data_IF_580316012915
#
_entry.id   IF_580316012915
#
_cell.length_a   1.000
_cell.length_b   1.000
_cell.length_c   1.000
_cell.angle_alpha   90.00
_cell.angle_beta   90.00
_cell.angle_gamma   90.00
#
_symmetry.space_group_name_H-M   'P 1'
#
loop_
_entity.id
_entity.type
_entity.pdbx_description
1 polymer ?
#
# COMPACT_ATOMS: atom_id res chain seq x y z
N UNK A 1 -32.38 20.43 -7.45
CA UNK A 1 -31.71 19.29 -6.19
C UNK A 1 -29.83 20.15 -6.62
N UNK A 2 -29.63 20.69 -6.05
CA UNK A 2 -28.05 20.83 -6.50
C UNK A 2 -27.44 19.47 -6.23
N UNK A 3 -26.88 18.71 -6.99
CA UNK A 3 -26.07 17.50 -6.17
C UNK A 3 -25.01 17.71 -6.06
N UNK A 4 -24.40 17.34 -4.75
CA UNK A 4 -23.65 17.62 -4.22
C UNK A 4 -22.11 17.04 -5.02
N UNK A 5 -21.07 17.79 -5.22
CA UNK A 5 -20.26 17.50 -5.99
C UNK A 5 -19.14 16.48 -5.87
N UNK A 6 -18.99 16.56 -4.35
CA UNK A 6 -18.38 15.25 -3.27
C UNK A 6 -19.19 13.98 -3.94
N UNK A 7 -20.13 13.99 -4.15
CA UNK A 7 -20.98 12.37 -4.42
C UNK A 7 -20.98 12.31 -5.97
N UNK A 8 -20.46 13.22 -6.55
CA UNK A 8 -19.93 13.09 -8.00
C UNK A 8 -19.61 11.48 -8.39
N UNK A 9 -19.71 10.61 -9.23
CA UNK A 9 -18.75 9.76 -10.03
C UNK A 9 -19.81 9.23 -11.33
N UNK A 10 -18.39 8.89 -12.18
CA UNK A 10 -17.16 8.23 -11.72
C UNK A 10 -16.56 9.96 -11.35
N UNK A 11 -15.27 10.04 -10.90
CA UNK A 11 -14.56 11.01 -10.67
C UNK A 11 -14.09 11.27 -11.75
N UNK A 12 -13.78 12.28 -12.39
CA UNK A 12 -12.59 12.85 -13.56
C UNK A 12 -11.19 12.49 -13.62
N UNK A 13 -10.86 11.60 -14.14
CA UNK A 13 -9.02 11.37 -14.02
C UNK A 13 -8.56 12.13 -13.12
N UNK A 14 -8.61 13.07 -14.27
CA UNK A 14 -7.25 14.30 -13.83
C UNK A 14 -7.65 14.76 -12.16
N UNK A 15 -9.21 15.19 -11.87
CA UNK A 15 -9.23 15.23 -10.77
C UNK A 15 -8.59 14.25 -9.75
N UNK A 16 -8.64 12.55 -9.88
CA UNK A 16 -8.11 11.97 -9.17
C UNK A 16 -6.60 11.71 -9.07
N UNK A 17 -5.89 12.12 -10.36
CA UNK A 17 -4.56 12.05 -10.26
C UNK A 17 -4.00 13.69 -9.35
N UNK A 18 -4.98 14.83 -9.53
CA UNK A 18 -4.16 15.74 -8.48
C UNK A 18 -5.27 15.63 -7.08
N UNK A 19 -5.86 14.39 -6.59
CA UNK A 19 -6.23 14.12 -5.24
C UNK A 19 -5.16 13.78 -4.26
N UNK A 20 -4.99 14.39 -3.37
CA UNK A 20 -3.93 14.12 -2.29
C UNK A 20 -4.24 12.84 -1.98
N UNK A 21 -3.35 11.54 -1.77
CA UNK A 21 -3.20 10.28 -1.48
C UNK A 21 -2.01 9.92 -0.32
N UNK A 22 -2.85 8.97 0.41
CA UNK A 22 -1.75 8.40 1.16
C UNK A 22 -1.82 6.85 0.82
N UNK A 23 -0.69 6.69 1.26
CA UNK A 23 -0.38 4.79 0.88
C UNK A 23 0.30 3.91 1.91
N UNK A 24 0.10 3.47 2.85
CA UNK A 24 0.45 2.35 3.62
C UNK A 24 0.97 1.31 3.10
N UNK A 25 0.97 0.73 2.17
CA UNK A 25 0.56 -0.88 1.99
C UNK A 25 1.29 -0.66 0.44
N UNK A 26 2.97 -0.57 0.34
CA UNK A 26 3.44 -0.69 -1.15
C UNK A 26 4.84 -1.48 -0.74
N UNK A 27 5.62 -2.38 -1.40
CA UNK A 27 6.51 -3.01 -1.26
C UNK A 27 7.56 -2.32 -2.61
N UNK A 28 8.58 -1.89 -2.04
CA UNK A 28 9.79 -1.45 -3.02
C UNK A 28 10.19 -2.32 -4.29
N UNK A 29 10.19 -3.28 -3.65
CA UNK A 29 10.56 -4.66 -4.65
C UNK A 29 9.53 -5.04 -5.49
N UNK A 30 8.25 -4.76 -4.69
CA UNK A 30 7.41 -4.32 -5.66
C UNK A 30 6.48 -3.73 -6.80
N UNK A 31 7.39 -2.78 -7.03
CA UNK A 31 6.99 -1.12 -7.90
C UNK A 31 8.13 -0.81 -8.31
N UNK A 32 9.50 -1.54 -8.81
CA UNK A 32 10.18 -0.86 -10.21
C UNK A 32 9.55 -0.68 -11.46
N UNK A 33 10.39 0.29 -11.92
CA UNK A 33 9.98 0.45 -13.10
C UNK A 33 10.57 -0.54 -14.24
N UNK A 34 9.39 -1.14 -15.23
CA UNK A 34 10.28 -2.30 -16.26
C UNK A 34 11.78 -2.17 -17.18
N UNK A 35 11.72 -0.57 -17.28
CA UNK A 35 12.91 0.12 -17.87
C UNK A 35 14.02 -0.03 -16.73
N UNK A 36 13.98 0.17 -15.59
CA UNK A 36 15.27 0.51 -14.86
C UNK A 36 15.61 -1.41 -14.41
N UNK A 37 14.63 -2.46 -14.45
CA UNK A 37 15.03 -3.85 -14.44
C UNK A 37 15.82 -4.02 -15.54
N UNK A 38 15.57 -3.40 -16.73
CA UNK A 38 16.17 -3.74 -17.53
C UNK A 38 17.82 -3.72 -17.83
N UNK A 39 17.95 -2.35 -17.16
CA UNK A 39 19.17 -1.16 -17.35
C UNK A 39 20.08 -2.08 -15.98
N UNK A 40 19.14 -2.15 -15.05
CA UNK A 40 20.17 -2.89 -13.58
C UNK A 40 20.63 -4.61 -13.88
N UNK A 41 19.76 -4.95 -14.58
CA UNK A 41 19.92 -6.48 -15.55
C UNK A 41 21.22 -6.61 -16.01
N UNK A 42 21.63 -5.50 -16.92
CA UNK A 42 22.55 -5.31 -17.88
C UNK A 42 23.90 -5.19 -17.12
N UNK A 43 23.35 -4.09 -16.31
CA UNK A 43 24.64 -3.36 -15.32
C UNK A 43 25.17 -4.55 -14.67
N UNK A 44 24.63 -5.71 -14.27
CA UNK A 44 24.75 -7.15 -13.04
C UNK A 44 24.89 -8.28 -13.61
N UNK A 45 24.96 -8.16 -15.31
CA UNK A 45 24.92 -9.55 -16.14
C UNK A 45 24.09 -10.53 -15.60
N UNK A 46 22.96 -9.96 -14.94
CA UNK A 46 21.72 -10.86 -15.21
C UNK A 46 20.52 -11.18 -16.16
N UNK A 47 20.65 -12.21 -16.83
CA UNK A 47 20.60 -12.73 -17.89
C UNK A 47 18.93 -13.63 -18.04
N UNK A 48 18.08 -13.60 -16.82
CA UNK A 48 16.93 -14.78 -16.93
C UNK A 48 16.01 -13.82 -16.68
N UNK A 49 15.74 -12.73 -17.34
CA UNK A 49 14.61 -11.80 -17.78
C UNK A 49 13.73 -12.17 -18.78
N UNK A 50 12.55 -12.49 -18.85
CA UNK A 50 11.13 -13.03 -19.32
C UNK A 50 10.91 -12.31 -20.50
N UNK A 51 11.58 -10.80 -21.09
CA UNK A 51 11.63 -10.00 -21.57
C UNK A 51 13.10 -9.05 -21.94
N UNK A 52 13.04 -8.35 -23.16
CA UNK A 52 14.03 -7.78 -23.20
C UNK A 52 13.17 -6.32 -23.58
N UNK A 53 12.73 -6.04 -23.65
CA UNK A 53 11.72 -4.61 -23.54
C UNK A 53 10.86 -4.13 -22.62
N UNK A 54 10.56 -2.89 -22.29
CA UNK A 54 10.17 -2.42 -21.05
C UNK A 54 8.42 -2.84 -20.97
N UNK A 55 7.81 -2.49 -22.39
CA UNK A 55 6.36 -3.37 -22.50
C UNK A 55 5.69 -4.37 -22.56
N UNK A 56 6.82 -5.12 -23.21
CA UNK A 56 6.87 -6.73 -22.47
C UNK A 56 7.00 -7.29 -21.39
N UNK A 57 7.92 -6.43 -20.60
CA UNK A 57 8.56 -6.98 -19.40
C UNK A 57 7.27 -6.98 -18.57
N UNK A 58 6.75 -5.42 -18.68
CA UNK A 58 5.16 -4.81 -17.61
C UNK A 58 4.50 -6.17 -18.06
N UNK A 59 4.25 -6.29 -19.18
CA UNK A 59 2.98 -7.52 -19.42
C UNK A 59 2.86 -8.51 -19.05
N UNK A 60 4.44 -9.00 -19.09
CA UNK A 60 4.64 -10.34 -18.27
C UNK A 60 4.60 -10.95 -16.81
N UNK A 61 5.16 -9.33 -16.17
CA UNK A 61 4.62 -9.35 -15.04
C UNK A 61 3.21 -9.08 -14.39
N UNK A 62 2.75 -8.41 -15.29
CA UNK A 62 0.75 -8.51 -14.89
C UNK A 62 0.31 -9.59 -14.84
N UNK A 63 0.78 -10.54 -16.59
CA UNK A 63 0.04 -11.63 -16.51
C UNK A 63 0.53 -12.60 -15.51
N UNK A 64 1.50 -12.58 -15.29
CA UNK A 64 2.28 -13.64 -14.43
C UNK A 64 1.26 -13.33 -12.53
N UNK A 65 1.08 -12.25 -12.48
CA UNK A 65 0.13 -12.02 -11.12
C UNK A 65 -1.46 -11.91 -11.06
N UNK A 66 -2.01 -12.43 -12.38
CA UNK A 66 -2.98 -12.90 -12.77
C UNK A 66 -3.41 -14.14 -12.49
N UNK A 67 -2.74 -14.86 -10.93
CA UNK A 67 -2.31 -16.31 -11.18
C UNK A 67 -3.62 -16.87 -10.03
N UNK A 68 -4.24 -16.05 -9.58
CA UNK A 68 -5.54 -16.40 -8.41
C UNK A 68 -4.69 -17.12 -7.26
N UNK A 69 -3.45 -16.96 -7.07
CA UNK A 69 -2.71 -17.46 -5.84
C UNK A 69 -1.44 -16.55 -5.64
N UNK A 70 -1.41 -16.09 -3.87
CA UNK A 70 -0.36 -16.03 -3.69
C UNK A 70 0.64 -16.86 -4.08
N UNK A 71 1.41 -17.39 -3.69
CA UNK A 71 2.60 -18.61 -4.10
C UNK A 71 2.97 -18.17 -5.72
N UNK A 72 1.77 -18.24 -6.44
CA UNK A 72 2.41 -17.72 -7.91
C UNK A 72 2.36 -16.72 -8.37
N UNK A 73 1.74 -15.79 -7.63
CA UNK A 73 2.25 -14.01 -7.32
C UNK A 73 3.73 -13.62 -7.28
N UNK A 74 3.85 -14.74 -5.89
CA UNK A 74 5.48 -14.35 -5.36
C UNK A 74 6.50 -14.56 -6.10
N UNK A 75 6.54 -15.84 -7.52
CA UNK A 75 7.39 -16.17 -8.06
C UNK A 75 8.31 -15.13 -8.62
N UNK A 76 7.40 -14.27 -9.07
CA UNK A 76 7.59 -13.02 -10.18
C UNK A 76 9.07 -11.65 -9.38
N UNK A 77 9.07 -11.92 -8.08
CA UNK A 77 9.78 -11.05 -7.08
C UNK A 77 11.39 -11.87 -7.64
N UNK A 78 11.59 -13.10 -8.25
CA UNK A 78 12.48 -13.35 -8.92
C UNK A 78 13.95 -12.80 -9.27
N UNK A 79 13.16 -11.92 -10.05
CA UNK A 79 13.76 -11.05 -10.74
C UNK A 79 13.66 -9.59 -10.22
N UNK A 80 12.84 -9.16 -9.69
CA UNK A 80 13.21 -7.71 -9.10
C UNK A 80 14.07 -7.77 -8.00
N UNK A 81 14.12 -8.51 -7.41
CA UNK A 81 15.09 -9.02 -6.27
C UNK A 81 16.61 -9.26 -6.85
N UNK A 82 16.30 -9.93 -8.01
CA UNK A 82 17.61 -10.20 -8.18
C UNK A 82 18.56 -8.65 -8.93
N UNK A 83 17.74 -8.10 -9.78
CA UNK A 83 18.39 -6.80 -9.48
C UNK A 83 18.64 -5.37 -8.97
N UNK A 84 18.04 -5.63 -7.83
CA UNK A 84 18.49 -4.94 -6.29
C UNK A 84 19.66 -5.21 -5.33
N UNK A 85 20.67 -5.90 -6.15
CA UNK A 85 21.55 -6.42 -4.70
C UNK A 85 22.81 -5.59 -4.70
N UNK A 86 22.43 -3.97 -5.06
CA UNK A 86 23.69 -3.01 -4.91
C UNK A 86 23.37 -1.85 -4.17
N UNK A 87 23.92 -1.35 -3.59
CA UNK A 87 23.67 -0.07 -2.90
C UNK A 87 22.60 1.12 -4.40
N UNK A 88 24.00 1.06 -5.54
CA UNK A 88 23.37 2.08 -6.46
C UNK A 88 21.86 1.84 -6.65
N UNK A 89 21.95 0.64 -7.36
CA UNK A 89 20.15 -0.15 -7.57
C UNK A 89 19.53 -0.01 -6.36
N UNK A 90 19.50 -0.07 -5.45
CA UNK A 90 18.40 0.12 -4.00
C UNK A 90 18.16 1.69 -4.16
N UNK A 91 19.48 2.36 -4.30
CA UNK A 91 19.17 3.82 -3.91
C UNK A 91 18.37 4.49 -5.34
N UNK A 92 18.42 3.73 -6.54
CA UNK A 92 18.05 4.18 -7.63
C UNK A 92 16.53 3.59 -7.80
N UNK A 93 15.92 2.54 -7.10
CA UNK A 93 14.60 2.22 -6.98
C UNK A 93 13.86 3.01 -6.41
N UNK A 94 14.64 3.40 -4.91
CA UNK A 94 14.28 4.10 -4.08
C UNK A 94 13.53 5.56 -4.30
N UNK A 95 14.64 5.92 -4.97
CA UNK A 95 14.71 7.55 -5.88
C UNK A 95 13.18 7.28 -6.69
N UNK A 96 13.32 6.14 -7.37
CA UNK A 96 12.21 5.92 -8.77
C UNK A 96 10.95 6.05 -7.91
N UNK A 97 10.96 5.45 -6.55
CA UNK A 97 9.60 5.18 -6.06
C UNK A 97 8.98 6.60 -5.72
N UNK A 98 9.35 7.35 -5.24
CA UNK A 98 9.08 8.38 -4.55
C UNK A 98 8.89 9.40 -5.47
N UNK A 99 9.63 9.35 -6.55
CA UNK A 99 9.10 10.60 -7.25
C UNK A 99 7.39 9.98 -8.35
N UNK A 100 7.45 8.45 -8.48
CA UNK A 100 6.34 7.72 -9.48
C UNK A 100 5.11 8.64 -8.24
N UNK A 101 5.32 7.84 -6.81
CA UNK A 101 4.34 8.32 -5.85
C UNK A 101 3.62 9.61 -5.93
N UNK A 102 4.67 10.51 -5.69
CA UNK A 102 4.44 11.93 -5.86
C UNK A 102 3.85 12.64 -7.09
N UNK A 103 4.27 11.98 -8.31
CA UNK A 103 3.86 12.67 -9.67
C UNK A 103 2.22 12.19 -9.54
N UNK A 104 2.09 10.88 -8.83
CA UNK A 104 0.40 10.30 -8.77
C UNK A 104 -0.37 10.59 -7.70
N UNK A 105 -0.15 11.94 -7.10
CA UNK A 105 -0.56 13.02 -5.61
C UNK A 105 -0.65 12.19 -4.84
N UNK A 106 0.40 11.31 -4.36
CA UNK A 106 0.76 10.81 -3.34
C UNK A 106 1.65 11.58 -2.34
N UNK A 107 0.90 12.32 -0.94
CA UNK A 107 1.47 13.02 0.19
C UNK A 107 2.00 12.56 0.78
N UNK A 108 2.29 11.33 1.48
CA UNK A 108 2.39 10.40 2.14
C UNK A 108 2.48 8.89 1.84
N UNK A 109 3.89 8.58 1.95
CA UNK A 109 3.88 7.20 1.54
C UNK A 109 4.34 6.40 3.07
N UNK A 110 4.31 5.23 3.63
CA UNK A 110 5.11 4.27 4.22
C UNK A 110 5.33 2.80 3.00
N UNK A 111 6.42 2.93 2.83
CA UNK A 111 6.80 2.26 1.76
C UNK A 111 7.83 1.05 2.18
N UNK A 112 7.48 -0.69 2.25
CA UNK A 112 7.76 -1.81 3.21
C UNK A 112 8.65 -2.33 1.68
N UNK A 113 9.91 -3.13 2.62
CA UNK A 113 10.75 -3.64 1.86
C UNK A 113 11.34 -4.86 2.75
N UNK A 114 11.99 -6.40 2.21
CA UNK A 114 12.52 -7.02 3.19
C UNK A 114 13.91 -7.05 2.65
N UNK A 115 14.80 -6.46 3.93
CA UNK A 115 16.27 -5.89 3.76
C UNK A 115 17.41 -7.89 3.72
N UNK A 116 16.79 -8.73 4.04
CA UNK A 116 17.07 -9.83 3.87
C UNK A 116 16.89 -10.23 2.65
N UNK A 117 16.17 -9.91 2.02
CA UNK A 117 16.60 -10.54 0.21
C UNK A 117 17.53 -9.70 -0.22
N UNK A 118 18.14 -8.73 -0.33
CA UNK A 118 19.05 -7.92 -0.83
C UNK A 118 20.85 -7.97 -0.28
N UNK A 119 20.90 -9.00 0.43
CA UNK A 119 22.22 -9.08 0.53
C UNK A 119 23.29 -10.43 0.12
N UNK A 120 22.30 -10.74 -0.96
CA UNK A 120 23.00 -12.02 -2.08
C UNK A 120 24.65 -11.38 -2.81
N UNK A 121 25.31 -10.21 -2.84
CA UNK A 121 26.04 -9.69 -3.87
C UNK A 121 26.86 -8.99 -2.28
N UNK A 122 26.68 -9.48 -1.09
CA UNK A 122 28.05 -8.85 0.04
C UNK A 122 27.21 -7.91 0.31
N UNK A 123 26.26 -7.07 0.46
CA UNK A 123 25.68 -5.96 1.62
C UNK A 123 25.08 -7.08 2.93
N UNK A 124 25.33 -6.53 3.74
CA UNK A 124 24.60 -6.29 5.28
C UNK A 124 23.38 -5.91 4.70
N UNK A 125 22.21 -5.88 5.86
CA UNK A 125 21.04 -5.43 6.01
C UNK A 125 21.07 -4.14 6.29
N UNK A 126 21.99 -3.36 7.29
CA UNK A 126 22.31 -1.87 7.63
C UNK A 126 22.37 -1.14 6.07
N UNK A 127 23.49 -1.65 5.49
CA UNK A 127 23.75 -1.10 4.63
C UNK A 127 22.34 -1.08 3.15
N UNK A 128 21.55 -2.27 3.40
CA UNK A 128 20.74 -2.50 2.35
C UNK A 128 19.83 -1.12 2.70
N UNK A 129 19.79 -1.04 4.13
CA UNK A 129 18.55 0.04 4.63
C UNK A 129 19.33 1.48 4.35
N UNK A 130 20.12 1.78 4.61
CA UNK A 130 21.00 2.81 4.23
C UNK A 130 20.73 3.17 2.88
N UNK A 131 21.37 2.50 1.95
CA UNK A 131 20.79 2.75 0.35
C UNK A 131 18.94 3.45 0.34
N UNK A 132 18.57 2.54 0.44
CA UNK A 132 17.03 2.75 0.49
C UNK A 132 16.56 3.98 1.07
N UNK A 133 17.13 4.36 2.35
CA UNK A 133 17.08 5.81 3.02
C UNK A 133 17.44 6.67 2.02
N UNK A 134 18.45 6.49 1.57
CA UNK A 134 19.26 7.85 0.86
C UNK A 134 18.01 7.49 -0.49
N UNK A 135 18.39 6.95 -1.13
CA UNK A 135 17.42 6.81 -2.47
C UNK A 135 16.26 7.30 -2.01
N UNK A 136 15.12 7.43 -0.65
CA UNK A 136 13.87 8.13 -0.74
C UNK A 136 14.21 9.53 -0.19
N UNK A 137 15.47 9.97 0.58
CA UNK A 137 15.89 11.22 0.79
C UNK A 137 16.19 11.96 -0.66
N UNK A 138 16.63 11.45 -1.69
CA UNK A 138 17.00 11.66 -2.98
C UNK A 138 15.46 12.29 -3.51
N UNK A 139 14.90 11.23 -3.94
CA UNK A 139 13.90 11.18 -4.65
C UNK A 139 12.88 12.24 -3.89
N UNK A 140 12.21 12.40 -2.80
CA UNK A 140 11.49 13.03 -1.79
C UNK A 140 11.96 14.86 -2.37
N UNK A 141 13.58 14.74 -2.47
CA UNK A 141 13.77 15.75 -2.81
C UNK A 141 13.69 16.41 -4.27
N UNK A 142 13.62 15.54 -5.46
CA UNK A 142 13.74 15.31 -6.63
C UNK A 142 12.38 15.58 -6.54
N UNK A 143 11.07 15.51 -6.08
CA UNK A 143 9.56 15.54 -6.32
C UNK A 143 9.38 16.63 -5.75
N UNK A 144 9.95 17.22 -4.70
CA UNK A 144 9.41 18.37 -4.10
C UNK A 144 10.07 19.69 -5.23
N UNK A 145 11.23 19.37 -6.06
CA UNK A 145 11.55 20.33 -6.90
C UNK A 145 11.03 20.68 -8.03
N UNK A 146 10.06 19.30 -8.19
CA UNK A 146 9.07 19.34 -9.43
C UNK A 146 7.46 19.77 -9.28
N UNK A 147 7.80 20.21 -7.78
CA UNK A 147 6.27 20.59 -7.09
C UNK A 147 5.41 19.68 -6.52
N UNK A 148 6.15 18.33 -6.30
CA UNK A 148 4.77 17.12 -5.78
C UNK A 148 6.14 17.18 -4.98
N UNK A 149 5.70 17.47 -3.59
CA UNK A 149 6.08 17.35 -2.27
C UNK A 149 5.29 16.04 -1.94
N UNK A 150 6.35 15.33 -1.32
CA UNK A 150 6.10 13.58 -0.85
C UNK A 150 6.98 13.88 0.89
N UNK A 151 6.63 13.09 1.40
CA UNK A 151 7.22 12.46 2.81
C UNK A 151 6.70 10.74 2.65
N UNK A 152 7.87 10.45 2.64
CA UNK A 152 7.78 8.77 2.60
C UNK A 152 9.28 7.71 4.17
N UNK A 153 8.04 7.22 4.31
CA UNK A 153 8.63 6.36 5.86
C UNK A 153 9.04 5.16 5.29
N UNK A 154 10.09 3.78 5.76
CA UNK A 154 10.18 2.63 5.29
C UNK A 154 9.78 1.93 6.63
N UNK A 155 9.53 0.58 6.13
CA UNK A 155 8.98 -0.28 6.99
C UNK A 155 9.89 -1.54 6.80
N UNK A 156 9.95 -1.97 7.59
CA UNK A 156 11.46 -2.89 7.12
C UNK A 156 10.94 -4.72 7.68
N UNK A 157 10.58 -5.50 6.39
CA UNK A 157 9.43 -6.50 6.44
C UNK A 157 10.71 -7.42 6.82
N UNK A 158 10.38 -8.85 7.78
CA UNK A 158 11.20 -9.78 7.96
C UNK A 158 10.23 -11.01 6.86
N UNK A 159 10.60 -11.67 6.54
CA UNK A 159 9.55 -12.93 5.89
C UNK A 159 9.31 -14.43 6.47
N UNK A 160 7.83 -14.41 6.34
CA UNK A 160 7.14 -15.58 7.08
C UNK A 160 8.08 -16.85 7.33
N UNK A 161 8.64 -17.11 6.16
CA UNK A 161 9.67 -18.14 5.97
C UNK A 161 10.72 -18.33 5.92
N UNK A 162 11.25 -17.25 6.36
CA UNK A 162 12.67 -17.18 7.20
C UNK A 162 13.03 -16.81 9.15
N UNK A 163 14.13 -17.02 9.75
CA UNK A 163 14.03 -17.16 10.86
C UNK A 163 14.51 -16.06 11.50
N UNK A 164 14.93 -14.91 10.68
CA UNK A 164 15.48 -14.05 10.50
C UNK A 164 14.71 -12.18 11.61
N UNK A 165 13.35 -12.62 11.94
CA UNK A 165 12.08 -11.53 12.26
C UNK A 165 13.07 -11.20 13.69
N UNK A 166 13.47 -11.30 14.67
CA UNK A 166 14.27 -10.92 15.58
C UNK A 166 15.29 -9.74 15.28
N UNK A 167 15.93 -10.18 14.17
CA UNK A 167 16.77 -9.35 13.80
C UNK A 167 16.32 -8.29 13.02
N UNK A 168 15.48 -8.27 12.05
CA UNK A 168 15.05 -7.55 11.25
C UNK A 168 14.21 -5.99 12.27
N UNK A 169 13.71 -6.62 13.07
CA UNK A 169 12.64 -6.06 14.25
C UNK A 169 13.92 -5.12 15.03
N UNK A 170 15.03 -5.17 15.39
CA UNK A 170 16.00 -4.52 16.54
C UNK A 170 16.82 -3.73 14.64
N UNK A 171 17.03 -4.05 13.74
CA UNK A 171 17.66 -2.99 12.71
C UNK A 171 16.40 -1.94 12.51
N UNK A 172 15.02 -2.24 12.49
CA UNK A 172 13.84 -0.99 12.33
C UNK A 172 13.95 -0.24 13.28
N UNK A 173 13.88 -0.51 15.46
CA UNK A 173 14.18 0.18 16.16
C UNK A 173 15.64 0.92 16.29
N UNK A 174 16.64 0.16 15.84
CA UNK A 174 18.07 1.22 15.19
C UNK A 174 17.71 2.27 14.21
N UNK A 175 16.80 2.19 13.73
CA UNK A 175 16.48 3.10 12.28
C UNK A 175 15.41 3.80 12.54
N UNK A 176 14.87 3.66 13.64
CA UNK A 176 13.27 4.22 13.68
C UNK A 176 13.35 5.98 13.71
N UNK A 177 14.33 6.28 14.22
CA UNK A 177 14.83 8.12 13.56
C UNK A 177 15.57 8.38 12.70
N UNK A 178 15.46 7.50 11.73
CA UNK A 178 16.38 7.50 10.44
C UNK A 178 15.79 7.67 9.24
N UNK A 179 13.90 7.42 9.27
CA UNK A 179 13.16 7.43 8.58
C UNK A 179 12.46 5.54 8.41
N UNK A 180 12.79 4.59 9.46
CA UNK A 180 12.30 3.86 10.06
C UNK A 180 11.08 4.14 10.41
N UNK A 181 9.58 3.68 10.02
CA UNK A 181 8.48 4.59 10.55
C UNK A 181 7.99 2.61 11.15
N UNK A 182 8.56 1.57 11.03
CA UNK A 182 7.71 0.61 11.53
C UNK A 182 8.14 -0.92 10.92
N UNK A 183 8.12 -2.11 11.12
CA UNK A 183 7.85 -3.27 11.14
C UNK A 183 6.74 -3.91 10.40
N UNK A 184 7.22 -4.54 9.45
CA UNK A 184 6.11 -5.64 9.03
C UNK A 184 6.80 -7.21 8.84
N UNK A 185 5.86 -8.39 8.73
CA UNK A 185 5.98 -9.52 8.09
C UNK A 185 5.26 -9.45 7.14
N UNK A 186 6.12 -10.44 6.12
CA UNK A 186 5.07 -10.51 4.44
C UNK A 186 5.63 -11.95 4.01
N UNK A 187 5.04 -12.53 2.78
CA UNK A 187 5.39 -13.36 1.97
C UNK A 187 4.33 -14.82 2.20
N UNK A 188 4.26 -16.08 2.35
CA UNK A 188 3.76 -16.86 2.18
C UNK A 188 2.74 -17.22 3.86
N UNK A 189 1.44 -16.37 3.71
CA UNK A 189 0.69 -16.53 4.99
C UNK A 189 0.50 -18.09 5.42
N UNK A 190 -0.25 -18.98 4.46
CA UNK A 190 -0.73 -19.98 5.50
C UNK A 190 0.65 -21.03 5.24
N UNK A 191 0.12 -21.54 6.57
CA UNK A 191 1.14 -22.44 6.92
C UNK A 191 2.35 -22.11 7.52
N UNK A 192 2.15 -20.94 7.74
CA UNK A 192 3.46 -19.64 8.18
C UNK A 192 3.00 -18.49 9.29
N UNK A 193 2.50 -19.26 10.83
CA UNK A 193 1.66 -17.94 11.44
C UNK A 193 2.18 -16.84 11.62
N UNK A 194 1.38 -15.64 11.79
CA UNK A 194 2.64 -14.92 12.68
C UNK A 194 3.36 -15.05 13.94
N UNK A 195 2.96 -16.19 15.00
CA UNK A 195 3.04 -16.45 15.68
C UNK A 195 4.51 -17.14 15.84
N UNK A 196 4.91 -17.31 15.12
CA UNK A 196 6.58 -17.72 14.30
C UNK A 196 7.37 -17.00 14.91
N UNK A 197 6.66 -15.30 15.03
CA UNK A 197 7.62 -14.23 15.28
C UNK A 197 7.51 -13.42 16.26
N UNK A 198 7.08 -13.86 17.38
CA UNK A 198 6.54 -13.45 18.83
C UNK A 198 7.32 -12.73 19.38
N UNK A 199 8.75 -13.31 19.46
CA UNK A 199 10.00 -12.73 19.97
C UNK A 199 9.98 -11.28 19.19
N UNK A 200 9.92 -10.99 18.12
CA UNK A 200 10.14 -9.83 17.18
C UNK A 200 9.29 -8.98 17.68
N UNK A 201 7.73 -9.25 17.98
CA UNK A 201 6.58 -8.63 18.40
C UNK A 201 6.90 -8.06 19.59
N UNK A 202 7.68 -8.82 20.58
CA UNK A 202 7.30 -8.68 21.83
C UNK A 202 8.87 -7.56 22.18
N UNK A 203 9.32 -7.56 21.23
CA UNK A 203 10.65 -6.59 21.47
C UNK A 203 10.23 -5.23 20.92
N UNK A 204 9.53 -4.84 19.98
CA UNK A 204 8.86 -4.04 19.32
C UNK A 204 7.84 -3.63 19.94
N UNK A 205 7.16 -4.37 20.39
CA UNK A 205 6.25 -3.60 21.55
C UNK A 205 7.03 -2.96 23.04
N UNK A 206 7.94 -3.72 23.28
CA UNK A 206 9.21 -2.78 24.53
C UNK A 206 9.66 -1.48 24.33
N UNK A 207 9.88 -1.36 22.94
CA UNK A 207 10.26 -0.15 22.36
C UNK A 207 9.43 0.64 21.88
N UNK A 208 8.38 0.75 22.28
CA UNK A 208 7.45 1.18 21.36
C UNK A 208 7.66 1.55 19.83
N UNK A 209 7.43 0.56 18.82
CA UNK A 209 8.15 0.56 17.65
C UNK A 209 6.36 0.04 17.20
N UNK A 210 6.18 0.65 16.03
CA UNK A 210 5.10 -0.09 15.72
C UNK A 210 5.31 -0.82 14.60
N UNK A 211 3.72 -1.89 13.98
CA UNK A 211 4.46 -2.86 13.41
C UNK A 211 3.10 -3.23 12.74
N UNK A 212 3.20 -3.49 11.43
CA UNK A 212 1.83 -4.12 10.81
C UNK A 212 2.31 -5.76 10.30
N UNK A 213 1.12 -6.32 9.72
CA UNK A 213 1.39 -7.84 9.77
C UNK A 213 0.64 -7.90 8.58
N UNK A 214 1.24 -8.77 7.34
CA UNK A 214 0.17 -9.21 6.44
C UNK A 214 -0.72 -10.10 6.85
N UNK A 215 -1.88 -10.01 6.98
CA UNK A 215 -3.16 -11.17 7.66
C UNK A 215 -4.50 -10.89 7.43
N UNK A 216 -5.14 -12.19 6.84
CA UNK A 216 -6.51 -11.98 6.16
C UNK A 216 -6.70 -12.17 4.79
N UNK A 217 -5.37 -12.20 4.10
CA UNK A 217 -5.10 -12.20 2.51
C UNK A 217 -5.25 -13.66 2.12
N UNK A 218 -4.75 -14.38 2.46
CA UNK A 218 -4.44 -15.96 1.90
C UNK A 218 -4.93 -16.69 3.01
N UNK A 219 -5.01 -16.38 3.75
CA UNK A 219 -5.20 -17.49 5.41
C UNK A 219 -6.91 -16.51 6.22
N UNK A 220 -7.26 -16.95 6.64
CA UNK A 220 -8.85 -16.24 6.64
C UNK A 220 -8.69 -16.26 8.69
N UNK A 221 -9.94 -16.11 9.02
CA UNK A 221 -10.03 -15.28 10.29
C UNK A 221 -8.86 -15.77 11.44
N UNK A 222 -8.57 -16.88 11.55
CA UNK A 222 -7.77 -17.19 12.21
C UNK A 222 -6.25 -16.56 12.17
N UNK A 223 -5.83 -15.88 11.29
CA UNK A 223 -4.76 -15.26 10.92
C UNK A 223 -4.88 -14.26 11.60
N UNK A 224 -6.10 -13.35 11.37
CA UNK A 224 -6.15 -12.00 11.75
C UNK A 224 -6.36 -12.24 13.20
N UNK A 225 -6.84 -12.81 13.72
CA UNK A 225 -6.73 -12.99 15.20
C UNK A 225 -5.68 -13.40 16.00
N UNK A 226 -4.90 -14.02 15.22
CA UNK A 226 -3.26 -14.35 15.77
C UNK A 226 -2.68 -12.71 15.61
N UNK A 227 -2.58 -11.98 14.25
CA UNK A 227 -1.94 -11.19 14.17
C UNK A 227 -2.48 -9.71 15.42
N UNK A 228 -3.75 -10.11 15.64
CA UNK A 228 -4.46 -8.98 16.64
C UNK A 228 -4.23 -9.27 18.22
N UNK A 229 -4.29 -10.53 18.52
CA UNK A 229 -4.59 -11.41 19.67
C UNK A 229 -3.18 -11.22 20.37
N UNK A 230 -2.59 -12.48 19.84
CA UNK A 230 -1.04 -13.06 19.89
C UNK A 230 -0.10 -11.80 19.65
N UNK A 231 0.23 -11.15 18.78
CA UNK A 231 1.13 -10.45 18.01
C UNK A 231 0.58 -8.77 18.31
N UNK A 232 -0.50 -8.25 18.53
CA UNK A 232 -0.39 -6.96 19.03
C UNK A 232 -0.49 -6.01 17.64
N UNK A 233 -0.43 -6.56 16.65
CA UNK A 233 -0.42 -6.15 15.59
C UNK A 233 -1.38 -4.21 14.94
N UNK A 234 -0.59 -3.22 15.18
CA UNK A 234 -1.00 -1.97 14.84
C UNK A 234 -2.15 -1.49 13.65
N UNK A 235 -2.05 -2.98 13.16
CA UNK A 235 -2.67 -2.67 11.56
C UNK A 235 -2.47 -3.72 10.77
N UNK A 236 -3.13 -4.03 10.35
CA UNK A 236 -3.16 -5.79 9.36
C UNK A 236 -2.97 -4.83 7.48
N UNK A 237 -1.81 -5.66 7.04
CA UNK A 237 -2.05 -5.87 5.76
C UNK A 237 -2.80 -6.93 4.91
N UNK A 238 -3.51 -5.99 4.42
CA UNK A 238 -4.50 -6.47 4.01
C UNK A 238 -6.02 -6.72 4.81
N UNK A 239 -6.03 -7.52 5.27
CA UNK A 239 -7.16 -7.92 6.23
C UNK A 239 -8.75 -8.21 5.68
N UNK A 240 -8.52 -8.57 4.50
CA UNK A 240 -9.53 -9.17 3.59
C UNK A 240 -10.42 -9.66 3.92
N UNK A 241 -10.92 -10.84 4.58
CA UNK A 241 -10.91 -12.20 5.07
C UNK A 241 -11.54 -11.68 6.39
N UNK A 242 -11.33 -11.03 6.61
CA UNK A 242 -12.51 -9.91 8.26
C UNK A 242 -13.60 -9.96 7.99
N UNK A 243 -14.07 -10.04 6.22
CA UNK A 243 -15.53 -9.93 5.67
C UNK A 243 -16.23 -11.47 5.70
N UNK A 244 -15.56 -12.46 6.35
CA UNK A 244 -15.98 -13.71 6.35
C UNK A 244 -16.65 -13.85 8.36
N UNK A 245 -16.29 -12.77 8.50
CA UNK A 245 -16.56 -12.63 10.09
C UNK A 245 -18.11 -11.36 10.28
N UNK A 246 -18.44 -11.94 8.69
CA UNK A 246 -20.19 -10.73 8.41
C UNK A 246 -20.69 -11.45 8.04
N UNK A 247 -22.19 -11.36 8.82
CA UNK A 247 -23.37 -12.22 7.98
C UNK A 247 -24.38 -10.84 7.51
N UNK A 248 -24.68 -10.97 6.11
CA UNK A 248 -25.26 -10.43 5.34
C UNK A 248 -26.47 -10.95 5.52
N UNK A 249 -27.86 -10.49 5.96
CA UNK A 249 -29.61 -11.51 5.75
C UNK A 249 -29.57 -10.65 4.82
N UNK A 250 -30.34 -12.22 3.32
CA UNK A 250 -31.39 -11.88 2.47
C UNK A 250 -32.36 -10.10 2.82
N UNK A 251 -32.36 -9.67 3.66
CA UNK A 251 -33.40 -8.57 3.57
C UNK A 251 -32.04 -7.36 4.25
N UNK A 252 -31.02 -7.36 4.03
CA UNK A 252 -29.87 -6.49 4.05
C UNK A 252 -29.42 -5.94 5.67
N UNK A 253 -30.00 -6.72 6.66
CA UNK A 253 -29.78 -6.45 7.92
C UNK A 253 -27.78 -7.47 8.05
N UNK A 254 -27.08 -6.06 8.96
CA UNK A 254 -25.66 -7.01 8.91
C UNK A 254 -25.57 -7.37 10.33
N UNK A 255 -24.86 -8.68 10.73
CA UNK A 255 -24.51 -8.95 11.86
C UNK A 255 -22.77 -9.47 11.70
N UNK A 256 -22.25 -8.57 13.09
CA UNK A 256 -20.93 -8.83 13.05
C UNK A 256 -20.56 -9.86 13.51
N UNK A 257 -19.33 -10.95 13.55
CA UNK A 257 -19.18 -11.87 14.77
C UNK A 257 -18.27 -10.98 15.30
N UNK A 258 -17.60 -11.99 16.46
CA UNK A 258 -16.79 -11.09 17.75
C UNK A 258 -15.53 -10.21 16.93
N UNK A 259 -14.75 -10.77 16.29
CA UNK A 259 -13.46 -10.54 15.47
C UNK A 259 -13.74 -9.24 14.95
N UNK A 260 -14.77 -9.07 13.90
CA UNK A 260 -15.23 -8.37 13.06
C UNK A 260 -15.66 -6.69 13.58
N UNK A 261 -16.30 -6.90 14.89
CA UNK A 261 -16.61 -5.79 15.93
C UNK A 261 -15.16 -5.48 16.60
N UNK A 262 -14.97 -6.32 17.06
CA UNK A 262 -13.43 -5.74 17.70
C UNK A 262 -12.76 -5.07 17.08
N UNK A 263 -12.30 -5.47 15.83
CA UNK A 263 -11.35 -4.97 14.64
C UNK A 263 -11.80 -3.60 14.05
N UNK A 264 -13.18 -3.16 14.05
CA UNK A 264 -13.96 -2.15 13.47
C UNK A 264 -14.00 -0.93 14.71
N UNK A 265 -14.49 -1.81 16.08
CA UNK A 265 -14.68 -1.01 17.29
C UNK A 265 -12.85 -0.30 18.02
N UNK A 266 -12.07 -1.33 17.85
CA UNK A 266 -10.92 -0.49 17.67
C UNK A 266 -10.71 0.32 17.19
N UNK A 267 -10.72 0.38 15.68
CA UNK A 267 -10.19 1.35 14.63
C UNK A 267 -9.41 0.59 14.13
N UNK A 268 -9.32 -0.65 14.19
CA UNK A 268 -7.99 -1.20 13.72
C UNK A 268 -7.69 -0.77 12.09
N UNK A 269 -6.89 -0.48 11.71
CA UNK A 269 -6.92 -0.02 10.29
C UNK A 269 -6.20 -1.48 8.90
N UNK A 270 -7.05 -1.61 8.10
CA UNK A 270 -7.07 -2.46 7.21
C UNK A 270 -6.22 -2.08 5.89
N UNK A 271 -5.42 -2.62 5.27
CA UNK A 271 -4.84 -1.89 4.35
C UNK A 271 -4.63 -2.41 3.21
N UNK A 272 -5.91 -2.25 2.78
CA UNK A 272 -7.04 -3.05 1.35
C UNK A 272 -6.24 -2.40 0.11
N UNK A 273 -6.06 -3.61 -1.28
CA UNK A 273 -5.26 -3.48 -1.93
C UNK A 273 -5.87 -4.22 -2.95
N UNK A 274 -7.10 -3.22 -3.74
CA UNK A 274 -8.48 -3.92 -4.69
C UNK A 274 -7.74 -4.76 -5.50
N UNK A 275 -6.56 -4.34 -6.58
CA UNK A 275 -6.30 -5.04 -7.79
C UNK A 275 -5.32 -6.15 -7.18
N UNK A 276 -4.79 -6.18 -6.66
CA UNK A 276 -3.91 -7.44 -5.38
C UNK A 276 -4.73 -8.35 -4.94
N UNK A 277 -5.74 -7.87 -4.41
CA UNK A 277 -6.60 -8.73 -3.82
C UNK A 277 -7.51 -9.91 -4.48
N UNK A 278 -7.67 -9.43 -5.84
CA UNK A 278 -8.30 -9.82 -7.09
C UNK A 278 -7.43 -10.55 -7.71
N UNK A 279 -5.97 -10.29 -7.98
CA UNK A 279 -5.11 -11.41 -8.61
C UNK A 279 -4.52 -12.65 -7.73
N UNK A 280 -4.60 -12.11 -6.57
CA UNK A 280 -4.13 -13.14 -5.15
C UNK A 280 -5.34 -14.42 -5.00
N UNK A 281 -6.29 -13.83 -5.67
CA UNK A 281 -7.59 -14.46 -5.15
C UNK A 281 -8.58 -13.84 -3.66
N UNK A 282 -8.08 -13.42 -3.00
CA UNK A 282 -8.70 -12.60 -1.83
C UNK A 282 -10.10 -12.15 -2.20
N UNK A 283 -10.42 -10.87 -3.53
CA UNK A 283 -11.23 -10.83 -3.63
C UNK A 283 -11.84 -11.43 -5.33
N UNK A 284 -13.40 -11.74 -5.80
CA UNK A 284 -13.52 -12.03 -6.75
C UNK A 284 -13.62 -11.15 -8.12
N UNK A 285 -13.90 -10.04 -7.57
CA UNK A 285 -13.85 -8.38 -8.76
C UNK A 285 -13.47 -7.02 -7.95
N UNK A 286 -13.14 -6.42 -8.59
CA UNK A 286 -13.44 -4.82 -7.84
C UNK A 286 -15.29 -4.87 -7.78
N UNK A 287 -15.88 -4.80 -8.75
CA UNK A 287 -17.05 -4.70 -8.25
C UNK A 287 -18.09 -5.77 -7.20
N UNK A 288 -17.33 -6.20 -6.27
CA UNK A 288 -17.78 -7.09 -5.39
C UNK A 288 -16.85 -7.08 -4.75
N UNK A 289 -15.93 -6.21 -4.30
CA UNK A 289 -14.44 -6.30 -3.06
C UNK A 289 -15.28 -5.65 -1.95
N UNK A 290 -14.45 -6.77 -0.97
CA UNK A 290 -15.05 -6.65 0.63
C UNK A 290 -14.90 -5.13 0.87
N UNK A 291 -13.62 -4.32 0.39
CA UNK A 291 -13.81 -2.78 0.83
C UNK A 291 -14.96 -2.12 0.97
N UNK A 292 -15.98 -2.27 -0.15
CA UNK A 292 -17.41 -1.95 -0.88
C UNK A 292 -17.90 -1.99 1.15
N UNK A 293 -18.26 -3.33 1.33
CA UNK A 293 -19.23 -3.79 2.75
C UNK A 293 -18.24 -3.01 3.94
N UNK A 294 -17.19 -3.35 3.56
CA UNK A 294 -16.37 -2.48 4.98
C UNK A 294 -16.52 -1.37 5.38
N UNK A 295 -16.54 -0.50 4.22
CA UNK A 295 -16.75 0.90 4.18
C UNK A 295 -18.00 1.25 4.87
N UNK A 296 -18.64 1.06 4.19
CA UNK A 296 -20.44 1.08 4.70
C UNK A 296 -20.46 0.95 6.03
N UNK A 297 -19.71 -0.68 6.56
CA UNK A 297 -19.69 -1.00 8.07
C UNK A 297 -19.30 0.15 9.08
N UNK A 298 -18.38 1.01 8.27
CA UNK A 298 -17.62 2.08 8.94
C UNK A 298 -16.35 1.39 9.55
N UNK A 299 -15.73 0.39 8.70
CA UNK A 299 -14.64 -0.10 9.07
C UNK A 299 -13.19 0.95 8.80
N UNK A 300 -12.25 0.79 9.44
CA UNK A 300 -10.89 1.83 9.06
C UNK A 300 -10.36 0.98 8.08
N UNK A 301 -10.80 0.91 6.60
CA UNK A 301 -10.49 0.37 5.75
C UNK A 301 -9.36 1.85 4.78
N UNK A 302 -8.40 1.60 4.17
CA UNK A 302 -7.16 2.27 3.44
C UNK A 302 -7.22 1.88 2.23
N UNK A 303 -6.43 2.58 1.04
CA UNK A 303 -7.14 2.32 -0.21
C UNK A 303 -5.40 1.80 -0.67
N UNK A 304 -4.70 1.22 -0.82
CA UNK A 304 -3.15 0.83 -1.44
C UNK A 304 -2.97 0.58 -2.55
N UNK A 305 -1.35 0.39 -3.18
CA UNK A 305 -1.01 -0.32 -4.43
C UNK A 305 -0.80 -2.15 -4.61
N UNK A 306 0.01 -2.77 -3.16
CA UNK A 306 0.91 -3.09 -2.88
C UNK A 306 1.90 -3.36 -3.44
N UNK A 307 1.73 -4.05 -4.79
CA UNK A 307 2.74 -4.04 -6.08
C UNK A 307 2.52 -3.38 -7.31
N UNK A 308 2.94 -2.17 -7.25
CA UNK A 308 3.10 -1.19 -8.49
C UNK A 308 2.74 -2.25 -9.63
N UNK A 309 4.22 -2.27 -9.73
CA UNK A 309 4.88 -3.72 -11.29
C UNK A 309 4.02 -4.68 -11.11
N UNK A 310 3.73 -5.52 -10.18
CA UNK A 310 2.99 -7.16 -10.44
C UNK A 310 1.54 -7.05 -10.71
N UNK A 311 0.68 -5.79 -10.12
CA UNK A 311 -0.53 -5.36 -10.33
C UNK A 311 -0.55 -4.83 -11.24
N UNK A 312 -0.21 -4.16 -12.10
CA UNK A 312 0.51 -3.09 -13.19
C UNK A 312 -0.46 -2.02 -12.79
N UNK A 313 -0.73 -1.10 -11.78
CA UNK A 313 -1.46 -0.51 -10.95
C UNK A 313 -0.87 0.67 -10.62
N UNK A 314 -1.57 1.64 -10.39
CA UNK A 314 -0.85 2.84 -9.51
C UNK A 314 -2.45 3.52 -8.53
N UNK A 315 -2.11 4.30 -7.27
CA UNK A 315 -2.90 4.95 -6.68
C UNK A 315 -3.86 5.57 -7.09
N UNK A 316 -3.77 6.44 -8.26
CA UNK A 316 -4.92 6.73 -8.99
C UNK A 316 -5.42 5.69 -9.45
N UNK A 317 -5.17 4.89 -9.92
CA UNK A 317 -6.04 3.71 -11.22
C UNK A 317 -6.63 2.98 -9.53
N UNK A 318 -6.75 2.57 -8.64
CA UNK A 318 -7.09 1.67 -7.31
C UNK A 318 -8.03 3.04 -7.32
N UNK A 319 -7.71 4.09 -6.96
CA UNK A 319 -9.14 4.91 -6.89
C UNK A 319 -10.14 5.19 -7.38
N UNK A 320 -10.10 5.25 -9.31
CA UNK A 320 -10.52 5.01 -10.34
C UNK A 320 -11.41 4.02 -10.23
N UNK A 321 -10.89 2.79 -10.18
CA UNK A 321 -11.61 1.60 -10.06
C UNK A 321 -12.66 1.58 -9.18
N UNK A 322 -12.41 2.13 -8.21
CA UNK A 322 -13.25 2.33 -6.45
C UNK A 322 -14.38 3.10 -6.86
N UNK A 323 -13.82 4.06 -8.09
CA UNK A 323 -14.61 5.32 -8.21
C UNK A 323 -16.13 4.83 -9.13
N UNK A 324 -15.51 3.72 -10.15
CA UNK A 324 -16.60 3.36 -10.93
C UNK A 324 -17.09 2.09 -9.98
N UNK A 325 -16.43 1.44 -9.34
CA UNK A 325 -17.27 0.00 -8.45
C UNK A 325 -18.09 0.39 -8.00
N UNK A 326 -18.01 1.07 -7.25
CA UNK A 326 -18.80 1.83 -5.78
C UNK A 326 -19.71 3.38 -6.36
N UNK A 327 -19.23 3.91 -7.01
CA UNK A 327 -19.94 4.95 -7.48
C UNK A 327 -19.43 6.37 -6.01
N UNK A 328 -18.46 5.85 -5.67
CA UNK A 328 -17.46 6.72 -5.05
C UNK A 328 -16.74 8.51 -5.30
N UNK A 329 -17.64 9.04 -4.80
CA UNK A 329 -16.95 10.22 -5.17
C UNK A 329 -15.83 11.41 -4.19
N UNK A 330 -15.74 12.47 -4.33
CA UNK A 330 -14.22 12.99 -4.30
C UNK A 330 -15.17 12.94 -2.42
N UNK A 331 -15.41 13.36 -1.88
CA UNK A 331 -15.79 12.79 -0.54
C UNK A 331 -15.38 11.41 0.45
N UNK A 332 -16.02 10.43 -0.86
CA UNK A 332 -14.92 9.06 -0.26
C UNK A 332 -13.72 8.74 -0.22
N UNK A 333 -13.23 9.05 -1.59
CA UNK A 333 -11.92 9.18 -1.64
C UNK A 333 -11.10 10.06 -0.31
N UNK A 334 -11.33 11.19 -0.22
CA UNK A 334 -10.92 12.24 1.17
C UNK A 334 -11.17 11.30 2.01
N UNK A 335 -12.29 10.47 2.46
CA UNK A 335 -12.23 9.61 3.76
C UNK A 335 -10.95 8.46 3.53
N UNK A 336 -11.41 7.56 2.76
CA UNK A 336 -9.95 6.78 2.33
C UNK A 336 -8.82 7.37 3.11
N UNK A 337 -8.38 8.61 2.03
CA UNK A 337 -6.92 9.22 2.24
C UNK A 337 -6.71 9.82 3.96
N UNK A 338 -8.16 10.50 4.80
CA UNK A 338 -8.02 10.76 6.39
C UNK A 338 -7.73 9.61 6.79
N UNK A 339 -8.27 8.40 6.04
CA UNK A 339 -8.45 7.51 7.59
C UNK A 339 -6.61 6.62 7.42
N UNK A 340 -6.04 6.82 6.06
CA UNK A 340 -4.82 6.51 6.16
C UNK A 340 -3.54 7.01 6.66
N UNK A 341 -4.12 8.63 6.63
CA UNK A 341 -3.29 9.65 7.35
C UNK A 341 -2.88 9.73 8.84
N UNK A 342 -4.33 9.08 8.96
CA UNK A 342 -4.42 8.97 10.71
C UNK A 342 -3.78 7.51 11.50
N UNK A 343 -3.83 6.58 10.11
CA UNK A 343 -3.29 5.42 10.26
C UNK A 343 -1.63 5.19 10.29
N UNK A 344 -1.10 6.33 9.90
CA UNK A 344 0.48 6.34 10.03
C UNK A 344 0.64 6.42 11.37
N UNK A 345 2.00 5.59 10.98
CA UNK A 345 3.21 5.79 12.64
C UNK A 345 3.88 6.64 12.36
N UNK A 346 3.89 7.54 11.49
CA UNK A 346 4.56 9.06 12.06
C UNK A 346 4.13 9.45 13.27
N UNK A 347 5.03 10.90 13.97
CA UNK A 347 4.19 11.39 15.25
C UNK A 347 2.82 12.01 14.65
N UNK A 348 2.30 12.18 15.55
CA UNK A 348 0.87 12.58 16.09
C UNK A 348 0.63 14.26 15.80
N UNK A 349 1.86 14.83 15.98
CA UNK A 349 1.93 16.25 15.56
C UNK A 349 2.68 16.54 13.90
N UNK A 350 3.50 15.39 13.35
CA UNK A 350 3.63 15.39 11.86
C UNK A 350 2.09 15.43 11.08
N UNK A 351 1.46 14.25 11.79
CA UNK A 351 -0.10 13.83 11.18
C UNK A 351 -1.32 14.74 11.02
N UNK A 352 -0.77 15.78 11.91
CA UNK A 352 -2.17 16.72 11.64
C UNK A 352 -1.94 17.99 11.01
N UNK A 353 -0.92 18.46 10.52
CA UNK A 353 -0.63 19.54 9.56
C UNK A 353 -0.98 18.70 8.37
N UNK A 354 -0.46 17.51 8.15
CA UNK A 354 -0.67 16.88 6.71
C UNK A 354 -2.22 16.56 6.38
N UNK A 355 -3.14 16.37 7.40
CA UNK A 355 -4.04 15.96 7.28
C UNK A 355 -5.03 17.16 7.31
N UNK A 356 -4.79 18.57 8.00
CA UNK A 356 -5.48 19.70 8.05
C UNK A 356 -5.25 20.70 7.09
N UNK A 357 -4.19 20.82 6.72
CA UNK A 357 -3.18 22.09 5.50
C UNK A 357 -2.99 21.21 4.35
N UNK A 358 -2.92 20.44 4.15
CA UNK A 358 -2.19 19.56 2.77
C UNK A 358 -3.97 19.05 2.56
N UNK A 359 -4.44 17.54 3.15
CA UNK A 359 -5.43 16.66 2.95
C UNK A 359 -6.91 17.59 2.16
N UNK A 360 -7.18 17.84 3.29
CA UNK A 360 -8.63 18.29 3.63
C UNK A 360 -8.53 19.95 2.37
N UNK A 361 -7.56 20.93 2.89
CA UNK A 361 -7.88 22.04 2.13
C UNK A 361 -8.22 21.64 0.55
N UNK A 362 -7.12 20.80 -0.13
CA UNK A 362 -6.96 20.11 -1.44
C UNK A 362 -8.26 19.79 -1.77
N UNK A 363 -9.01 18.57 -1.01
CA UNK A 363 -10.15 17.87 -1.21
C UNK A 363 -11.30 18.85 -1.54
N UNK A 364 -11.05 20.42 -0.97
CA UNK A 364 -12.62 21.32 -0.94
C UNK A 364 -12.14 22.03 -1.81
N UNK A 365 -10.73 22.56 -2.49
CA UNK A 365 -10.61 22.83 -3.87
C UNK A 365 -10.95 21.98 -4.58
N UNK A 366 -10.93 20.98 -4.76
CA UNK A 366 -10.77 19.50 -5.79
C UNK A 366 -12.55 19.68 -5.80
N UNK A 367 -13.51 19.54 -5.07
CA UNK A 367 -14.88 19.56 -4.88
C UNK A 367 -15.51 20.94 -5.81
N UNK A 368 -15.08 21.99 -5.78
CA UNK A 368 -14.76 23.72 -6.12
C UNK A 368 -15.37 23.44 -7.40
N UNK A 369 -14.14 22.77 -8.23
CA UNK A 369 -13.63 22.79 -9.43
C UNK A 369 -14.83 21.95 -10.09
N UNK A 370 -15.01 21.09 -9.40
CA UNK A 370 -16.11 20.24 -9.93
C UNK A 370 -17.58 20.31 -9.87
N UNK A 371 -18.15 20.91 -9.36
CA UNK A 371 -18.77 22.09 -9.11
C UNK A 371 -19.04 22.59 -10.00
N UNK A 372 -17.92 23.82 -10.30
CA UNK A 372 -17.64 24.94 -11.24
C UNK A 372 -18.24 24.00 -12.77
N UNK A 373 -17.49 23.05 -13.00
CA UNK A 373 -17.82 22.08 -13.84
C UNK A 373 -18.93 21.37 -14.51
N UNK A 374 -19.67 21.15 -13.35
CA UNK A 374 -21.16 20.51 -13.55
C UNK A 374 -22.27 22.02 -13.40
N UNK A 375 -22.20 22.96 -13.26
CA UNK A 375 -23.02 24.07 -13.58
C UNK A 375 -22.36 24.75 -14.75
N UNK A 376 -21.38 24.83 -15.24
CA UNK A 376 -20.82 25.22 -16.82
C UNK A 376 -21.24 24.61 -17.68
N UNK A 377 -21.72 23.29 -17.16
CA UNK A 377 -21.82 21.94 -18.74
C UNK A 377 -23.40 22.56 -19.39
N UNK A 378 -23.63 23.02 -17.98
CA UNK A 378 -25.52 23.24 -18.88
C UNK A 378 -26.10 24.71 -19.09
N UNK A 379 -25.08 25.07 -19.50
CA UNK A 379 -25.21 26.61 -20.44
C UNK A 379 -25.08 26.88 -22.12
N UNK A 380 -24.35 25.46 -22.50
CA UNK A 380 -24.25 25.44 -24.07
C UNK A 380 -25.21 24.51 -24.92
N UNK A 381 -26.11 24.46 -24.18
CA UNK A 381 -27.10 23.58 -25.12
C UNK A 381 -28.55 24.47 -25.86
N UNK A 382 -28.11 25.46 -25.87
CA UNK A 382 -29.60 26.20 -26.10
C UNK A 382 -28.85 27.38 -26.80
N UNK A 383 -28.48 27.26 -28.58
CA UNK A 383 -28.76 27.97 -29.30
C UNK A 383 -29.28 27.22 -30.89
#
# INVERSE_FOLDING_TARGET
MVMDAGTFSPIPEDLILRAPKVLLHDHLDGGLRPQTILELAAEQDYTDLPATDPEALSRWFTESAYSGSLERYLKTFAHTVAVMQTEEALRRVALECAIDLATDGVVYAEVRFAPELHIGKGLNEAQVVEAVLAGFADGQRAAAAQGHPIKVGVLLTAMRTASHGRKIAELTVEYRDKGVVGFDIAGAEAGYPPTRHLDAFEYLSRENAHFTIHAGEAFGLPSIWEAIQWCGADRLGHGVRIVDDITVEPDGSVSLGRLAAYVRDRRIPLEMCPTSNVQTGAAASIQTHPIGLLRRLGFRVTVNTDNRLMSGTSMSKEMSLLSEAFGYGLNDMQWFTVNAMKSAFIPFDERLPIINEQIKPQYTALKAVLAERMTGGVGNGAA
#
